data_IF_885532492203
#
_entry.id   IF_885532492203
#
_cell.length_a   1.000
_cell.length_b   1.000
_cell.length_c   1.000
_cell.angle_alpha   90.00
_cell.angle_beta   90.00
_cell.angle_gamma   90.00
#
_symmetry.space_group_name_H-M   'P 1'
#
loop_
_entity.id
_entity.type
_entity.pdbx_description
1 polymer ?
#
# COMPACT_ATOMS: atom_id res chain seq x y z
N UNK A 1 -36.23 36.12 -5.50
CA UNK A 1 -35.90 34.73 -6.23
C UNK A 1 -34.75 34.46 -5.47
N UNK A 2 -34.65 34.04 -4.36
CA UNK A 2 -33.52 33.03 -3.81
C UNK A 2 -33.10 31.99 -4.27
N UNK A 3 -31.60 31.96 -4.81
CA UNK A 3 -31.29 30.74 -5.23
C UNK A 3 -29.96 30.34 -4.04
N UNK A 4 -30.50 29.26 -3.56
CA UNK A 4 -29.95 28.41 -2.54
C UNK A 4 -28.78 28.06 -3.71
N UNK A 5 -27.69 27.48 -3.41
CA UNK A 5 -26.98 26.67 -2.98
C UNK A 5 -25.50 26.84 -2.75
N UNK A 6 -24.70 26.81 -1.66
CA UNK A 6 -23.84 26.13 -1.30
C UNK A 6 -22.66 25.95 -2.28
N UNK A 7 -21.50 27.12 -2.38
CA UNK A 7 -20.24 26.62 -2.32
C UNK A 7 -19.95 26.48 -0.92
N UNK A 8 -20.04 25.30 -0.93
CA UNK A 8 -19.40 24.41 0.75
C UNK A 8 -18.94 23.51 0.50
N UNK A 9 -18.55 22.82 -0.51
CA UNK A 9 -17.95 21.48 -1.31
C UNK A 9 -16.51 21.69 -2.21
N UNK A 10 -15.59 21.75 -1.01
CA UNK A 10 -14.19 21.08 -1.02
C UNK A 10 -13.45 21.89 0.11
N UNK A 11 -14.02 20.86 1.33
CA UNK A 11 -12.68 20.53 2.12
C UNK A 11 -12.77 20.96 3.50
N UNK A 12 -13.68 21.55 3.81
CA UNK A 12 -13.80 21.20 5.44
C UNK A 12 -13.82 19.97 6.04
N UNK A 13 -12.49 19.42 6.00
CA UNK A 13 -12.27 18.06 7.52
C UNK A 13 -11.25 18.36 7.93
N UNK A 14 -10.83 19.38 8.81
CA UNK A 14 -10.04 19.77 9.96
C UNK A 14 -10.24 17.84 10.88
N UNK A 15 -10.24 16.88 10.27
CA UNK A 15 -10.13 15.90 11.00
C UNK A 15 -9.17 15.26 10.40
N UNK A 16 -7.95 16.03 10.06
CA UNK A 16 -6.83 14.23 10.13
C UNK A 16 -6.93 13.76 11.41
N UNK A 17 -7.73 12.93 11.34
CA UNK A 17 -7.32 11.98 12.80
C UNK A 17 -5.89 11.01 12.47
N UNK A 18 -4.60 11.36 13.13
CA UNK A 18 -3.81 10.60 12.89
C UNK A 18 -4.01 9.67 12.88
N UNK A 19 -3.42 8.79 11.97
CA UNK A 19 -3.70 7.33 11.52
C UNK A 19 -2.78 6.68 12.73
N UNK A 20 -3.34 6.27 13.54
CA UNK A 20 -2.49 5.19 15.04
C UNK A 20 -1.46 4.36 14.04
N UNK A 21 -0.31 4.37 14.91
CA UNK A 21 0.71 3.01 13.87
C UNK A 21 0.23 2.06 13.35
N UNK A 22 -0.79 1.22 14.17
CA UNK A 22 -1.30 -0.21 13.18
C UNK A 22 -2.37 0.49 11.72
N UNK A 23 -2.43 0.87 11.97
CA UNK A 23 -3.78 1.93 10.96
C UNK A 23 -2.60 2.19 9.68
N UNK A 24 -1.60 2.80 9.62
CA UNK A 24 -0.24 3.14 9.25
C UNK A 24 0.56 1.95 8.75
N UNK A 25 0.68 1.06 9.60
CA UNK A 25 0.74 -0.23 8.85
C UNK A 25 0.38 -1.30 8.25
N UNK A 26 -0.49 -1.18 8.97
CA UNK A 26 -2.22 -2.02 7.84
C UNK A 26 -2.47 -1.45 6.58
N UNK A 27 -2.28 -0.10 6.33
CA UNK A 27 -2.41 0.64 4.92
C UNK A 27 -0.88 0.60 4.41
N UNK A 28 0.55 0.53 4.71
CA UNK A 28 1.96 0.15 4.42
C UNK A 28 2.03 -1.43 4.07
N UNK A 29 1.09 -2.59 4.47
CA UNK A 29 1.03 -3.61 4.31
C UNK A 29 -0.01 -4.15 2.71
N UNK A 30 -0.79 -3.02 2.84
CA UNK A 30 -1.85 -3.62 2.04
C UNK A 30 -1.12 -2.77 0.64
N UNK A 31 -0.74 -1.26 0.12
CA UNK A 31 -0.12 -0.71 -0.82
C UNK A 31 1.20 -1.60 -1.27
N UNK A 32 2.29 -2.12 -0.55
CA UNK A 32 2.86 -3.09 -0.72
C UNK A 32 3.01 -4.83 -1.27
N UNK A 33 1.15 -5.31 -0.63
CA UNK A 33 1.13 -6.23 -1.33
C UNK A 33 1.06 -6.08 -2.37
N UNK A 34 -0.04 -4.91 -3.07
CA UNK A 34 -0.53 -4.48 -4.33
C UNK A 34 0.67 -4.19 -5.62
N UNK A 35 1.78 -3.31 -4.72
CA UNK A 35 2.58 -3.02 -5.67
C UNK A 35 3.49 -4.59 -6.05
N UNK A 36 3.41 -5.46 -4.90
CA UNK A 36 4.40 -6.68 -5.46
C UNK A 36 3.53 -7.69 -6.40
N UNK A 37 2.10 -7.53 -6.11
CA UNK A 37 1.23 -7.58 -7.31
C UNK A 37 1.32 -7.49 -8.55
N UNK A 38 1.57 -6.32 -8.97
CA UNK A 38 1.95 -5.65 -10.27
C UNK A 38 3.25 -5.98 -10.51
N UNK A 39 4.19 -5.86 -9.57
CA UNK A 39 5.58 -6.40 -10.24
C UNK A 39 5.74 -7.40 -10.47
N UNK A 40 5.34 -8.44 -9.81
CA UNK A 40 5.02 -10.13 -10.66
C UNK A 40 4.21 -10.05 -11.24
N UNK A 41 2.93 -9.21 -12.08
CA UNK A 41 2.23 -9.19 -13.34
C UNK A 41 3.31 -8.60 -14.75
N UNK A 42 4.44 -7.28 -14.04
CA UNK A 42 5.00 -7.05 -14.93
C UNK A 42 6.33 -8.28 -15.45
N UNK A 43 6.66 -9.30 -14.02
CA UNK A 43 7.41 -9.85 -14.25
C UNK A 43 7.14 -11.34 -15.60
N UNK A 44 6.11 -11.26 -15.73
CA UNK A 44 5.16 -12.21 -16.06
C UNK A 44 5.85 -12.20 -17.55
N UNK A 45 5.87 -10.40 -17.75
CA UNK A 45 5.28 -9.66 -19.11
C UNK A 45 6.73 -9.14 -20.35
N UNK A 46 7.82 -9.16 -19.00
CA UNK A 46 9.18 -8.69 -19.57
C UNK A 46 9.82 -9.57 -20.04
N UNK A 47 10.43 -9.91 -21.49
CA UNK A 47 10.64 -10.44 -22.63
C UNK A 47 12.06 -10.50 -22.62
N UNK A 48 12.32 -9.10 -22.36
CA UNK A 48 14.25 -8.71 -22.81
C UNK A 48 15.01 -8.95 -21.54
N UNK A 49 15.70 -9.95 -22.01
CA UNK A 49 17.11 -10.57 -21.05
C UNK A 49 17.87 -9.84 -20.97
N UNK A 50 17.64 -8.32 -21.31
CA UNK A 50 18.96 -7.47 -20.38
C UNK A 50 18.17 -6.72 -18.90
N UNK A 51 16.19 -6.97 -18.87
CA UNK A 51 15.48 -6.49 -18.02
C UNK A 51 15.55 -7.53 -16.91
N UNK A 52 15.33 -8.91 -17.19
CA UNK A 52 14.58 -9.84 -16.03
C UNK A 52 15.28 -9.42 -15.05
N UNK A 53 16.57 -9.91 -15.07
CA UNK A 53 17.48 -9.38 -14.10
C UNK A 53 16.95 -8.46 -12.95
N UNK A 54 17.27 -6.77 -13.59
CA UNK A 54 16.36 -6.02 -12.67
C UNK A 54 14.99 -6.59 -12.37
N UNK A 55 14.19 -6.96 -13.21
CA UNK A 55 12.93 -7.61 -12.38
C UNK A 55 12.64 -8.14 -11.65
N UNK A 56 14.29 -9.59 -11.56
CA UNK A 56 14.03 -10.38 -10.40
C UNK A 56 14.11 -9.47 -8.92
N UNK A 57 15.34 -8.41 -9.01
CA UNK A 57 15.53 -7.68 -7.90
C UNK A 57 14.51 -6.92 -7.08
N UNK A 58 13.70 -6.42 -8.30
CA UNK A 58 12.32 -5.56 -7.95
C UNK A 58 11.68 -6.50 -7.21
N UNK A 59 10.84 -7.70 -8.04
CA UNK A 59 10.21 -8.70 -7.12
C UNK A 59 10.56 -8.95 -5.76
N UNK A 60 11.95 -9.31 -6.27
CA UNK A 60 12.60 -9.34 -4.28
C UNK A 60 12.95 -8.75 -3.51
N UNK A 61 12.68 -7.05 -3.62
CA UNK A 61 13.03 -6.06 -2.64
C UNK A 61 11.36 -5.78 -2.16
N UNK A 62 10.44 -5.96 -2.91
CA UNK A 62 9.22 -6.05 -3.19
C UNK A 62 8.39 -6.73 -1.84
N UNK A 63 8.74 -8.23 -2.27
CA UNK A 63 9.03 -9.63 -1.42
C UNK A 63 9.81 -9.17 -0.10
N UNK A 64 10.94 -8.74 0.34
CA UNK A 64 11.08 -8.65 1.25
C UNK A 64 11.08 -7.05 2.23
N UNK A 65 10.37 -6.33 1.61
CA UNK A 65 9.43 -5.45 2.17
C UNK A 65 8.50 -5.71 2.92
N UNK A 66 7.72 -6.59 2.16
CA UNK A 66 6.09 -7.33 2.58
C UNK A 66 6.48 -8.06 3.81
N UNK A 67 7.71 -8.92 3.72
CA UNK A 67 7.77 -10.03 4.86
C UNK A 67 8.02 -9.08 6.08
N UNK A 68 8.77 -8.03 6.01
CA UNK A 68 9.50 -7.37 7.27
C UNK A 68 7.80 -6.83 7.77
N UNK A 69 7.39 -5.89 6.68
CA UNK A 69 6.29 -5.42 7.56
C UNK A 69 4.88 -6.40 8.13
N UNK A 70 5.04 -7.70 7.49
CA UNK A 70 4.36 -9.05 8.43
C UNK A 70 4.83 -8.94 9.79
N UNK A 71 5.83 -9.32 9.68
CA UNK A 71 7.25 -9.38 10.66
C UNK A 71 6.36 -8.36 11.94
N UNK A 72 6.39 -6.71 11.69
CA UNK A 72 6.34 -6.06 12.46
C UNK A 72 4.81 -6.23 13.08
N UNK A 73 3.34 -6.29 11.80
CA UNK A 73 2.41 -6.59 12.27
C UNK A 73 2.26 -8.11 13.35
N UNK A 74 3.48 -8.77 12.94
CA UNK A 74 3.24 -9.90 14.09
C UNK A 74 3.91 -9.25 15.78
N UNK A 75 4.84 -8.48 15.38
CA UNK A 75 5.41 -8.45 16.78
C UNK A 75 4.28 -7.47 17.82
N UNK A 76 3.22 -6.62 16.96
CA UNK A 76 2.31 -5.77 17.13
C UNK A 76 0.98 -6.33 17.77
N UNK A 77 0.94 -8.17 17.57
CA UNK A 77 -0.37 -8.77 17.90
C UNK A 77 -1.74 -8.55 16.96
N UNK A 78 -1.11 -7.31 15.88
CA UNK A 78 -2.18 -6.87 14.44
C UNK A 78 -2.59 -8.29 14.11
N UNK A 79 -2.15 -9.07 13.28
CA UNK A 79 -2.36 -9.91 11.88
C UNK A 79 -3.47 -11.21 12.81
N UNK A 80 -4.04 -10.83 14.22
CA UNK A 80 -5.22 -11.44 14.22
C UNK A 80 -6.50 -10.88 13.21
N UNK A 81 -6.44 -9.90 12.93
CA UNK A 81 -7.46 -8.95 12.33
C UNK A 81 -7.12 -8.67 10.47
N UNK A 82 -6.17 -9.80 9.80
CA UNK A 82 -6.01 -9.62 8.61
C UNK A 82 -6.36 -11.08 8.09
N UNK A 83 -7.26 -11.59 8.21
CA UNK A 83 -7.07 -13.20 8.17
C UNK A 83 -8.53 -12.96 7.70
#
# INVERSE_FOLDING_TARGET
MSFINNVNLAMQNENASELNEEEVLLKNIEITKRALDTAYSNFDVVTDPELIDSCIYEVKAMQLKYEYLINQAKQMNIIAKIR
#
